data_IF_074713889252
#
_entry.id   IF_074713889252
#
_cell.length_a   1.000
_cell.length_b   1.000
_cell.length_c   1.000
_cell.angle_alpha   90.00
_cell.angle_beta   90.00
_cell.angle_gamma   90.00
#
_symmetry.space_group_name_H-M   'P 1'
#
loop_
_entity.id
_entity.type
_entity.pdbx_description
1 polymer ?
#
# COMPACT_ATOMS: atom_id res chain seq x y z
N UNK A 1 -0.79 19.84 -11.54
CA UNK A 1 0.01 18.64 -10.97
C UNK A 1 -0.40 17.69 -11.43
N UNK A 2 0.12 16.56 -12.42
CA UNK A 2 -0.21 15.42 -12.84
C UNK A 2 0.60 14.13 -12.85
N UNK A 3 -0.38 12.92 -12.56
CA UNK A 3 0.09 11.84 -12.24
C UNK A 3 0.38 10.99 -13.34
N UNK A 4 2.00 11.49 -13.98
CA UNK A 4 1.80 10.80 -15.16
C UNK A 4 2.18 9.53 -15.86
N UNK A 5 2.15 8.74 -14.95
CA UNK A 5 2.46 7.06 -15.05
C UNK A 5 2.58 6.32 -13.62
N UNK A 6 2.35 4.96 -13.63
CA UNK A 6 2.30 4.50 -12.40
C UNK A 6 2.91 2.99 -12.72
N UNK A 7 3.59 2.30 -12.54
CA UNK A 7 4.42 1.01 -12.13
C UNK A 7 4.31 0.06 -11.29
N UNK A 8 3.86 -1.28 -11.43
CA UNK A 8 3.84 -2.43 -9.89
C UNK A 8 4.57 -3.47 -10.24
N UNK A 9 5.33 -3.83 -9.32
CA UNK A 9 6.30 -4.98 -9.28
C UNK A 9 5.33 -5.75 -7.60
N UNK A 10 5.54 -7.05 -8.14
CA UNK A 10 5.13 -8.24 -7.00
C UNK A 10 6.65 -9.29 -7.10
N UNK A 11 6.88 -9.82 -5.64
CA UNK A 11 7.74 -10.87 -6.09
C UNK A 11 7.03 -12.05 -6.91
N UNK A 12 8.00 -12.91 -7.87
CA UNK A 12 7.23 -13.70 -8.85
C UNK A 12 6.39 -14.85 -8.58
N UNK A 13 6.73 -15.44 -7.19
CA UNK A 13 6.18 -16.59 -6.23
C UNK A 13 4.87 -15.98 -5.93
N UNK A 14 3.24 -16.32 -6.43
CA UNK A 14 2.36 -16.09 -6.07
C UNK A 14 1.81 -17.74 -5.19
N UNK A 15 1.63 -17.39 -3.72
CA UNK A 15 0.86 -18.55 -2.96
C UNK A 15 -0.71 -18.09 -2.62
N UNK A 16 -1.83 -19.35 -2.75
CA UNK A 16 -2.69 -19.43 -2.36
C UNK A 16 -2.74 -19.11 -1.01
N UNK A 17 -3.95 -18.74 -0.48
CA UNK A 17 -4.63 -18.85 0.74
C UNK A 17 -4.17 -20.15 1.12
N UNK A 18 -4.38 -21.22 0.85
CA UNK A 18 -4.30 -22.79 0.94
C UNK A 18 -3.09 -23.28 1.25
N UNK A 19 -2.02 -22.57 0.13
CA UNK A 19 -0.91 -23.58 0.65
C UNK A 19 -0.18 -22.54 1.76
N UNK A 20 -0.86 -21.15 1.90
CA UNK A 20 0.00 -20.51 3.46
C UNK A 20 -0.24 -21.48 3.83
N UNK A 21 -1.57 -21.67 4.77
CA UNK A 21 -2.20 -22.65 5.66
C UNK A 21 -1.57 -23.68 5.74
N UNK A 22 -1.50 -24.20 4.68
CA UNK A 22 -0.59 -25.62 4.84
C UNK A 22 0.93 -25.83 5.61
N UNK A 23 1.52 -24.41 4.71
CA UNK A 23 2.99 -24.16 5.23
C UNK A 23 2.76 -23.47 6.50
N UNK A 24 2.11 -22.89 6.88
CA UNK A 24 1.66 -22.69 8.32
C UNK A 24 1.22 -24.01 9.34
N UNK A 25 0.95 -24.59 8.94
CA UNK A 25 0.12 -26.12 9.47
C UNK A 25 1.50 -27.11 9.72
N UNK A 26 2.64 -26.58 8.77
CA UNK A 26 3.88 -27.33 9.36
C UNK A 26 5.06 -27.00 9.95
N UNK A 27 4.76 -26.18 10.83
CA UNK A 27 5.57 -24.95 11.73
C UNK A 27 5.10 -25.57 13.00
N UNK A 28 6.34 -25.60 13.95
CA UNK A 28 6.28 -25.47 15.88
C UNK A 28 5.09 -24.36 15.61
N UNK A 29 5.63 -23.29 15.59
CA UNK A 29 4.29 -22.16 15.71
C UNK A 29 3.33 -22.32 16.12
N UNK A 30 2.53 -23.41 15.04
CA UNK A 30 1.31 -23.04 14.83
C UNK A 30 0.60 -24.20 15.90
N UNK A 31 1.34 -25.24 16.41
CA UNK A 31 1.27 -25.92 17.14
C UNK A 31 1.33 -25.50 18.59
N UNK A 32 1.98 -24.53 18.78
CA UNK A 32 2.29 -23.47 20.19
C UNK A 32 0.16 -22.63 20.59
N UNK A 33 -0.13 -22.49 19.61
CA UNK A 33 -1.37 -21.44 19.11
C UNK A 33 -2.20 -22.15 20.03
N UNK A 34 -2.71 -21.63 20.83
CA UNK A 34 -4.62 -22.05 21.32
C UNK A 34 -5.27 -22.76 20.63
N UNK A 35 -6.07 -24.17 20.42
CA UNK A 35 -7.10 -24.64 19.68
C UNK A 35 -8.03 -23.37 19.04
N UNK A 36 -8.56 -22.06 19.94
CA UNK A 36 -9.45 -21.03 19.34
C UNK A 36 -8.41 -20.65 18.35
N UNK A 37 -7.40 -19.79 18.50
CA UNK A 37 -6.14 -19.21 17.30
C UNK A 37 -6.22 -20.18 15.76
N UNK A 38 -6.00 -21.91 16.35
CA UNK A 38 -6.11 -22.40 14.83
C UNK A 38 -7.34 -22.39 14.43
N UNK A 39 -8.03 -22.53 14.93
CA UNK A 39 -10.00 -22.76 14.13
C UNK A 39 -9.83 -21.01 12.89
N UNK A 40 -9.37 -19.96 13.90
CA UNK A 40 -9.71 -18.71 13.36
C UNK A 40 -9.03 -18.72 12.40
N UNK A 41 -7.71 -18.89 12.40
CA UNK A 41 -6.70 -19.07 11.00
C UNK A 41 -7.28 -20.08 9.74
N UNK A 42 -7.81 -21.30 10.24
CA UNK A 42 -8.27 -22.04 9.42
C UNK A 42 -9.51 -21.45 8.70
N UNK A 43 -10.63 -20.78 9.61
CA UNK A 43 -11.28 -19.96 9.10
C UNK A 43 -11.50 -18.72 8.23
N UNK A 44 -10.29 -18.32 8.40
CA UNK A 44 -9.88 -17.02 7.21
C UNK A 44 -9.49 -17.59 6.17
N UNK A 45 -8.15 -18.39 6.11
CA UNK A 45 -7.44 -18.51 5.21
C UNK A 45 -8.56 -19.79 4.22
N UNK A 46 -9.51 -20.09 5.17
CA UNK A 46 -10.04 -21.43 4.11
C UNK A 46 -10.89 -20.75 3.46
N UNK A 47 -10.50 -19.55 2.57
CA UNK A 47 -11.29 -18.88 1.79
C UNK A 47 -12.61 -17.84 1.98
N UNK A 48 -12.45 -16.97 3.02
CA UNK A 48 -13.58 -16.55 3.71
C UNK A 48 -12.94 -15.06 3.74
N UNK A 49 -11.75 -14.56 3.54
CA UNK A 49 -11.46 -13.16 3.72
C UNK A 49 -11.03 -12.33 2.59
N UNK A 50 -11.93 -13.01 1.11
CA UNK A 50 -11.90 -12.71 -0.25
C UNK A 50 -10.26 -12.18 -0.76
N UNK A 51 -9.27 -12.96 -0.22
CA UNK A 51 -8.28 -13.06 -1.28
C UNK A 51 -7.74 -14.18 -1.86
N UNK A 52 -7.28 -14.46 -2.99
CA UNK A 52 -7.02 -15.51 -3.33
C UNK A 52 -5.41 -15.96 -3.61
N UNK A 53 -5.00 -15.00 -3.85
CA UNK A 53 -3.32 -15.28 -3.80
C UNK A 53 -2.44 -14.34 -2.98
N UNK A 54 -1.32 -14.39 -2.36
CA UNK A 54 -0.65 -13.12 -1.99
C UNK A 54 0.57 -13.65 -2.59
N UNK A 55 1.99 -12.42 -2.66
CA UNK A 55 3.19 -12.61 -2.92
C UNK A 55 4.10 -12.64 -1.86
N UNK A 56 4.92 -13.01 -1.66
CA UNK A 56 5.98 -13.08 -0.92
C UNK A 56 7.88 -13.21 -1.47
N UNK A 57 7.77 -12.09 -0.62
CA UNK A 57 9.70 -12.21 -1.43
C UNK A 57 10.51 -13.54 -0.70
N UNK A 58 9.85 -14.53 -1.25
CA UNK A 58 10.52 -15.98 -0.20
C UNK A 58 11.26 -16.84 -1.28
N UNK A 59 12.05 -17.67 -0.34
CA UNK A 59 12.34 -19.32 -1.32
C UNK A 59 11.43 -20.10 -1.09
N UNK A 60 10.93 -20.24 0.19
CA UNK A 60 9.74 -21.13 1.02
C UNK A 60 8.82 -20.74 1.60
N UNK A 61 7.41 -21.00 1.27
CA UNK A 61 7.00 -20.84 1.91
C UNK A 61 7.00 -21.06 3.34
N UNK A 62 7.15 -22.19 4.11
CA UNK A 62 7.58 -22.24 5.58
C UNK A 62 8.36 -20.63 6.48
N UNK A 63 8.87 -19.89 5.21
CA UNK A 63 10.06 -18.87 5.35
C UNK A 63 9.15 -17.84 5.81
N UNK A 64 8.31 -17.67 5.58
CA UNK A 64 7.28 -16.58 6.24
C UNK A 64 6.59 -16.52 7.83
N UNK A 65 6.72 -18.06 8.42
CA UNK A 65 7.02 -18.44 9.44
C UNK A 65 8.18 -18.10 10.65
N UNK A 66 9.31 -17.82 9.73
CA UNK A 66 10.60 -17.85 11.10
C UNK A 66 10.68 -16.59 11.25
N UNK A 67 10.50 -15.95 12.60
CA UNK A 67 10.30 -15.23 13.35
C UNK A 67 11.96 -14.66 14.45
N UNK A 68 12.37 -14.70 13.23
CA UNK A 68 13.92 -14.32 13.98
C UNK A 68 14.19 -12.91 13.64
N UNK A 69 14.58 -11.86 14.59
CA UNK A 69 14.43 -10.56 13.93
C UNK A 69 15.91 -10.31 13.05
N UNK A 70 16.79 -10.65 13.16
CA UNK A 70 18.03 -11.02 12.23
C UNK A 70 17.62 -11.13 11.02
N UNK A 71 17.06 -12.07 10.89
CA UNK A 71 16.65 -12.67 9.49
C UNK A 71 15.24 -12.08 8.94
N UNK A 72 14.97 -11.51 9.65
CA UNK A 72 13.58 -10.40 8.77
C UNK A 72 14.23 -9.58 8.56
N UNK A 73 15.24 -8.30 9.02
CA UNK A 73 15.37 -7.39 8.48
C UNK A 73 16.25 -7.46 7.39
N UNK A 74 16.90 -8.77 7.48
CA UNK A 74 17.87 -9.07 5.93
C UNK A 74 16.93 -9.62 5.02
N UNK A 75 15.80 -10.65 4.99
CA UNK A 75 14.99 -9.95 4.41
C UNK A 75 14.12 -8.81 3.55
N UNK A 76 14.07 -7.69 4.49
CA UNK A 76 13.90 -6.23 4.24
C UNK A 76 14.94 -5.90 3.53
N UNK A 77 15.74 -6.15 3.88
CA UNK A 77 17.18 -5.34 2.78
C UNK A 77 17.46 -5.97 1.94
N UNK A 78 17.30 -7.05 1.87
CA UNK A 78 17.69 -7.51 0.42
C UNK A 78 16.44 -7.36 -0.49
N UNK A 79 15.42 -7.37 0.06
CA UNK A 79 14.16 -7.24 -1.36
C UNK A 79 13.34 -6.06 -1.77
N UNK A 80 13.11 -5.10 -0.72
CA UNK A 80 13.10 -4.37 -0.70
C UNK A 80 13.53 -3.18 -1.57
N UNK A 81 14.51 -3.04 -1.56
CA UNK A 81 15.27 -2.14 -2.53
C UNK A 81 15.26 -2.75 -4.18
N UNK A 82 15.62 -3.93 -4.14
CA UNK A 82 14.88 -4.66 -5.60
C UNK A 82 13.31 -4.51 -5.91
N UNK A 83 12.82 -4.48 -5.10
CA UNK A 83 11.36 -4.85 -5.70
C UNK A 83 11.34 -3.42 -5.81
N UNK A 84 11.29 -2.59 -5.32
CA UNK A 84 10.99 -0.80 -5.45
C UNK A 84 11.93 -0.11 -7.07
N UNK A 85 12.97 -0.93 -6.93
CA UNK A 85 13.57 -0.44 -8.17
C UNK A 85 12.75 -1.05 -9.49
N UNK A 86 12.37 -2.50 -9.16
CA UNK A 86 11.38 -2.77 -10.17
C UNK A 86 10.40 -1.93 -10.83
N UNK A 87 9.42 -1.74 -9.49
CA UNK A 87 8.27 -0.53 -9.77
C UNK A 87 8.70 0.81 -10.34
N UNK A 88 9.76 0.84 -9.73
CA UNK A 88 10.15 2.42 -10.43
C UNK A 88 10.89 2.16 -11.53
N UNK A 89 11.58 1.45 -12.45
CA UNK A 89 11.26 1.08 -13.42
C UNK A 89 10.62 1.01 -14.49
N UNK A 90 9.62 0.18 -14.24
CA UNK A 90 8.46 0.42 -15.02
C UNK A 90 7.53 1.15 -15.22
N UNK A 91 7.69 2.42 -13.99
CA UNK A 91 6.96 3.45 -14.07
C UNK A 91 7.50 4.35 -15.29
N UNK A 92 8.89 4.73 -15.03
CA UNK A 92 9.60 5.38 -15.72
C UNK A 92 9.71 5.04 -17.56
N UNK A 93 9.57 3.65 -17.45
CA UNK A 93 9.45 3.11 -19.08
C UNK A 93 8.17 3.44 -19.17
N UNK A 94 7.31 3.25 -18.72
CA UNK A 94 5.40 3.63 -18.97
C UNK A 94 5.95 4.90 -19.13
N UNK A 95 6.44 5.95 -18.69
CA UNK A 95 6.32 7.52 -18.73
C UNK A 95 6.75 8.04 -20.16
N UNK A 96 7.91 7.57 -20.33
CA UNK A 96 8.79 8.10 -21.76
C UNK A 96 9.79 8.60 -21.39
N UNK A 97 10.03 9.34 -20.01
CA UNK A 97 11.21 9.73 -19.39
C UNK A 97 11.88 8.83 -19.66
N UNK A 98 13.59 9.79 -19.17
CA UNK A 98 14.39 8.92 -19.23
C UNK A 98 14.89 9.21 -17.50
N UNK A 99 15.76 8.29 -16.52
CA UNK A 99 16.04 8.44 -15.52
C UNK A 99 16.67 9.90 -14.96
N UNK A 100 17.30 10.06 -15.68
CA UNK A 100 18.20 11.52 -15.59
C UNK A 100 16.95 12.78 -15.71
N UNK A 101 15.84 12.69 -16.08
CA UNK A 101 15.15 13.44 -16.06
C UNK A 101 14.42 13.49 -14.54
N UNK A 102 14.68 12.65 -13.52
CA UNK A 102 14.03 12.35 -12.32
C UNK A 102 14.68 13.76 -11.31
N UNK A 103 14.30 14.69 -10.87
CA UNK A 103 14.58 15.62 -10.07
C UNK A 103 14.19 15.56 -8.39
N UNK A 104 13.79 14.30 -8.37
CA UNK A 104 13.05 14.25 -6.61
C UNK A 104 12.20 12.87 -6.54
N UNK A 105 12.86 12.09 -5.42
CA UNK A 105 12.91 10.69 -4.99
C UNK A 105 12.10 10.58 -3.77
N UNK A 106 10.84 9.58 -3.42
CA UNK A 106 10.11 10.06 -2.42
C UNK A 106 10.25 8.37 -2.57
N UNK A 107 10.32 8.05 -1.10
CA UNK A 107 10.92 6.12 -1.17
C UNK A 107 9.12 6.07 0.62
N UNK A 108 8.13 5.14 0.02
CA UNK A 108 7.31 4.92 1.69
C UNK A 108 7.87 3.57 2.25
N UNK A 109 7.57 3.33 3.24
CA UNK A 109 7.48 1.96 3.54
C UNK A 109 7.48 1.82 5.26
N UNK A 110 6.74 0.76 6.11
CA UNK A 110 6.61 0.66 7.26
C UNK A 110 7.21 -0.81 7.72
N UNK A 111 7.16 -1.58 6.90
CA UNK A 111 7.98 -2.85 7.04
C UNK A 111 9.67 -3.31 7.60
N UNK A 112 10.32 -2.57 7.19
CA UNK A 112 11.11 -2.49 7.58
C UNK A 112 12.07 -1.22 7.79
N UNK A 113 13.32 -0.80 8.42
CA UNK A 113 14.08 0.18 8.99
C UNK A 113 15.23 0.12 8.24
N UNK A 114 16.16 0.89 7.26
CA UNK A 114 17.56 1.22 7.34
C UNK A 114 18.20 2.96 6.99
N UNK A 115 19.43 2.63 8.22
CA UNK A 115 20.32 3.84 7.72
C UNK A 115 21.27 3.44 6.96
N UNK A 116 21.79 3.75 5.81
CA UNK A 116 21.36 4.67 4.58
C UNK A 116 19.88 3.91 4.70
N UNK A 117 18.58 4.85 4.22
CA UNK A 117 17.55 4.62 3.63
C UNK A 117 17.67 4.23 2.06
N UNK A 118 15.90 3.75 1.89
CA UNK A 118 15.91 3.23 0.61
C UNK A 118 16.43 3.95 -0.65
N UNK A 119 16.33 5.31 -0.25
CA UNK A 119 16.52 6.60 -1.36
C UNK A 119 17.71 6.43 -1.71
N UNK A 120 19.01 5.87 -0.95
CA UNK A 120 20.52 5.78 -1.02
C UNK A 120 20.65 3.93 -2.26
N UNK A 121 19.70 3.10 -2.16
CA UNK A 121 19.89 2.25 -2.51
C UNK A 121 19.39 2.25 -4.15
N UNK A 122 17.89 3.07 -3.95
CA UNK A 122 17.56 3.21 -5.63
C UNK A 122 18.24 4.39 -6.16
N UNK A 123 18.74 5.51 -5.54
CA UNK A 123 19.77 6.21 -6.71
C UNK A 123 20.70 5.94 -6.92
N UNK A 124 21.18 4.70 -6.26
CA UNK A 124 22.63 3.86 -7.00
C UNK A 124 22.03 3.26 -8.23
N UNK A 125 21.01 1.88 -7.85
CA UNK A 125 20.61 1.40 -8.71
C UNK A 125 19.92 2.07 -9.93
N UNK A 126 19.61 3.03 -9.85
CA UNK A 126 18.61 3.51 -11.04
C UNK A 126 19.18 4.71 -11.49
N UNK A 127 20.74 4.91 -10.82
CA UNK A 127 21.89 5.98 -11.56
C UNK A 127 21.24 7.28 -11.51
N UNK A 128 20.63 7.96 -10.68
CA UNK A 128 19.85 9.23 -10.33
C UNK A 128 21.20 10.33 -9.84
N UNK A 129 20.69 11.33 -10.20
CA UNK A 129 21.22 12.45 -9.90
C UNK A 129 21.85 12.63 -8.91
N UNK A 130 22.88 12.85 -8.08
CA UNK A 130 23.28 13.29 -6.93
C UNK A 130 23.18 14.49 -6.61
N UNK A 131 22.23 15.43 -7.25
CA UNK A 131 21.43 16.30 -6.46
C UNK A 131 20.12 16.68 -6.54
N UNK A 132 19.82 15.15 -6.72
CA UNK A 132 18.31 14.69 -6.78
C UNK A 132 17.84 15.34 -5.48
N UNK A 133 16.47 16.09 -4.86
CA UNK A 133 16.06 15.73 -3.86
C UNK A 133 15.47 14.65 -3.14
N UNK A 134 15.36 14.17 -2.32
CA UNK A 134 15.09 12.72 -1.79
C UNK A 134 15.00 12.55 -0.63
N UNK A 135 13.47 11.95 -0.34
CA UNK A 135 13.13 11.13 1.06
C UNK A 135 12.25 10.12 1.80
N UNK A 136 13.05 9.66 2.24
CA UNK A 136 12.46 8.20 3.20
C UNK A 136 11.66 8.47 4.53
N UNK A 137 10.36 8.19 3.66
CA UNK A 137 8.82 8.36 4.44
C UNK A 137 8.38 6.83 5.21
N UNK A 138 8.58 7.28 6.44
CA UNK A 138 8.13 6.41 7.43
C UNK A 138 7.28 6.49 8.48
N UNK A 139 6.77 5.30 8.93
CA UNK A 139 5.82 5.59 10.44
C UNK A 139 4.10 5.93 9.59
N UNK A 140 3.66 5.82 8.21
CA UNK A 140 2.38 6.23 8.01
C UNK A 140 1.62 4.66 7.33
N UNK A 141 2.49 3.72 7.43
CA UNK A 141 1.40 2.52 7.25
C UNK A 141 0.83 2.83 5.60
N UNK A 142 -0.01 1.56 5.90
CA UNK A 142 -0.87 1.64 5.05
C UNK A 142 -1.40 2.87 3.82
N UNK A 143 -2.04 4.01 4.77
CA UNK A 143 -2.01 5.14 4.26
C UNK A 143 -1.17 6.18 3.56
N UNK A 144 0.96 5.66 3.52
CA UNK A 144 1.57 6.73 2.97
C UNK A 144 1.49 6.79 1.66
N UNK A 145 0.74 6.15 0.46
CA UNK A 145 0.69 6.66 -0.76
C UNK A 145 0.47 8.19 -1.40
N UNK A 146 -0.57 8.62 -0.45
CA UNK A 146 -1.16 9.35 -0.62
C UNK A 146 -0.55 10.74 -0.53
N UNK A 147 -0.03 10.76 1.26
CA UNK A 147 0.88 11.72 1.76
C UNK A 147 2.52 11.80 0.78
N UNK A 148 2.84 10.85 0.38
CA UNK A 148 3.96 10.74 -0.34
C UNK A 148 3.79 11.33 -1.77
N UNK A 149 2.87 10.93 -2.44
CA UNK A 149 2.03 11.74 -3.62
C UNK A 149 1.89 13.50 -3.39
N UNK A 150 1.46 13.87 -2.13
CA UNK A 150 1.36 15.01 -1.87
C UNK A 150 2.46 16.23 -1.74
N UNK A 151 3.81 15.44 -0.55
CA UNK A 151 4.84 15.79 -0.85
C UNK A 151 5.55 15.77 -2.19
N UNK A 152 5.51 14.99 -3.07
CA UNK A 152 5.91 15.26 -4.64
C UNK A 152 5.05 16.00 -5.03
N UNK A 153 3.96 16.37 -5.74
CA UNK A 153 3.09 17.48 -5.73
C UNK A 153 3.85 18.93 -5.12
N UNK A 154 3.80 18.74 -4.05
CA UNK A 154 4.26 20.18 -3.22
C UNK A 154 6.02 20.70 -4.25
N UNK A 155 6.97 19.50 -4.33
CA UNK A 155 8.28 19.59 -4.65
C UNK A 155 8.12 20.15 -6.09
N UNK A 156 7.64 19.52 -6.74
CA UNK A 156 7.27 20.16 -8.12
C UNK A 156 6.50 21.55 -8.48
N UNK A 157 5.18 21.61 -7.90
CA UNK A 157 4.13 23.29 -7.54
C UNK A 157 5.56 24.14 -6.72
N UNK A 158 6.36 24.06 -6.24
CA UNK A 158 7.15 24.67 -5.95
C UNK A 158 8.70 25.21 -6.61
N UNK A 159 8.81 24.58 -7.69
CA UNK A 159 10.00 24.22 -8.23
C UNK A 159 11.09 23.74 -8.29
N UNK A 160 11.34 23.05 -7.36
CA UNK A 160 12.05 21.79 -6.51
C UNK A 160 12.76 21.23 -7.77
N UNK A 161 11.39 20.85 -8.20
CA UNK A 161 11.55 19.29 -9.66
C UNK A 161 10.97 19.48 -10.29
N UNK A 162 10.64 19.03 -11.58
CA UNK A 162 10.06 19.00 -12.46
C UNK A 162 9.21 17.79 -12.76
N UNK A 163 10.02 16.40 -12.13
CA UNK A 163 9.56 15.07 -12.13
C UNK A 163 10.07 14.34 -10.86
N UNK A 164 8.64 14.40 -10.19
CA UNK A 164 9.11 13.37 -8.70
C UNK A 164 8.57 12.24 -8.72
N UNK A 165 9.47 11.44 -8.79
CA UNK A 165 9.07 9.41 -8.25
C UNK A 165 8.94 9.46 -6.88
N UNK A 166 7.80 9.01 -6.80
CA UNK A 166 7.25 8.31 -5.62
C UNK A 166 7.39 6.68 -5.71
N UNK A 167 7.87 6.17 -5.09
CA UNK A 167 8.20 4.37 -4.22
C UNK A 167 7.30 4.14 -2.78
N UNK A 168 5.97 3.43 -3.45
CA UNK A 168 5.94 2.63 -2.21
C UNK A 168 6.33 1.16 -1.82
N UNK A 169 6.92 0.37 -0.94
CA UNK A 169 7.83 -0.63 -1.16
C UNK A 169 7.09 -1.35 0.16
N UNK A 170 6.49 -2.37 0.47
CA UNK A 170 6.28 -3.64 1.50
C UNK A 170 7.30 -4.70 1.20
N UNK A 171 7.75 -5.26 2.35
CA UNK A 171 7.97 -6.02 2.53
C UNK A 171 7.46 -6.68 3.54
N UNK A 172 6.01 -6.83 3.57
CA UNK A 172 5.14 -7.32 4.96
C UNK A 172 5.32 -8.75 5.27
N UNK A 173 6.17 -9.55 5.04
CA UNK A 173 7.13 -10.63 5.15
C UNK A 173 8.08 -10.59 6.15
N UNK A 174 8.44 -9.44 5.90
CA UNK A 174 10.05 -9.51 6.38
C UNK A 174 8.92 -8.51 8.39
N UNK A 175 7.85 -8.25 8.11
CA UNK A 175 6.75 -7.60 9.16
C UNK A 175 6.08 -8.86 9.41
N UNK A 176 5.86 -9.75 9.71
CA UNK A 176 5.04 -11.12 10.38
C UNK A 176 5.03 -11.44 11.51
N UNK A 177 4.39 -11.85 12.26
CA UNK A 177 4.44 -11.70 13.41
C UNK A 177 3.15 -12.56 14.09
N UNK A 178 3.05 -14.06 14.84
CA UNK A 178 2.10 -14.88 14.71
C UNK A 178 2.09 -15.22 16.78
N UNK A 179 0.96 -15.08 17.51
CA UNK A 179 0.72 -15.22 18.63
C UNK A 179 -0.68 -14.98 18.67
N UNK A 180 -1.40 -15.66 19.98
CA UNK A 180 -2.92 -16.19 20.42
C UNK A 180 -4.13 -14.54 19.87
N UNK A 181 -3.48 -13.61 19.90
CA UNK A 181 -4.44 -12.09 19.57
C UNK A 181 -5.12 -12.30 18.32
N UNK A 182 -6.20 -12.37 18.12
CA UNK A 182 -7.06 -12.25 17.46
C UNK A 182 -6.65 -11.38 16.53
N UNK A 183 -6.39 -10.29 16.47
CA UNK A 183 -5.97 -8.56 15.55
C UNK A 183 -4.61 -9.08 14.91
N UNK A 184 -3.51 -10.02 15.52
CA UNK A 184 -2.69 -10.21 14.93
C UNK A 184 -2.68 -11.51 13.69
N UNK A 185 -3.58 -12.85 14.40
CA UNK A 185 -3.62 -14.00 13.36
C UNK A 185 -4.56 -13.00 11.97
N UNK A 186 -5.50 -12.25 12.14
CA UNK A 186 -5.97 -11.96 11.25
C UNK A 186 -5.23 -11.00 10.31
N UNK A 187 -4.17 -9.96 10.67
CA UNK A 187 -3.12 -9.11 10.21
C UNK A 187 -2.23 -10.71 9.52
N UNK A 188 -1.72 -11.70 9.87
CA UNK A 188 -1.06 -12.83 8.85
C UNK A 188 -1.71 -13.61 8.39
N UNK A 189 -3.25 -13.34 7.87
CA UNK A 189 -4.03 -13.80 6.54
C UNK A 189 -3.79 -12.95 5.92
N UNK A 190 -3.77 -11.46 5.98
CA UNK A 190 -4.11 -10.14 4.85
C UNK A 190 -3.06 -10.05 4.00
N UNK A 191 -2.17 -9.96 4.46
CA UNK A 191 -0.58 -8.95 4.12
C UNK A 191 0.23 -10.10 2.80
N UNK A 192 0.56 -9.36 2.14
CA UNK A 192 1.72 -9.39 0.83
C UNK A 192 2.04 -8.62 0.51
N UNK A 193 3.63 -8.97 -0.30
CA UNK A 193 4.79 -7.90 -0.23
C UNK A 193 4.39 -7.49 -1.79
N UNK A 194 4.74 -6.51 -2.06
CA UNK A 194 4.52 -5.39 -3.22
C UNK A 194 5.51 -3.88 -3.57
N UNK A 195 5.69 -3.53 -4.44
CA UNK A 195 5.77 -2.34 -4.76
C UNK A 195 5.47 -1.90 -5.52
N UNK A 196 4.60 -0.36 -5.38
CA UNK A 196 4.15 0.41 -6.80
C UNK A 196 4.85 1.82 -7.04
N UNK A 197 5.36 2.21 -7.92
CA UNK A 197 5.74 3.78 -8.00
C UNK A 197 5.15 4.30 -8.93
N UNK A 198 5.23 6.00 -8.95
CA UNK A 198 4.44 6.62 -9.82
C UNK A 198 5.63 7.57 -10.14
N UNK A 199 5.26 8.87 -11.16
CA UNK A 199 5.66 10.03 -11.34
C UNK A 199 4.84 11.34 -11.26
N UNK A 200 5.18 12.23 -10.84
CA UNK A 200 4.44 13.20 -10.65
C UNK A 200 5.21 14.76 -11.36
N UNK A 201 4.31 15.17 -12.40
CA UNK A 201 5.05 16.38 -12.60
C UNK A 201 4.15 17.78 -12.40
N UNK A 202 4.76 18.44 -13.27
CA UNK A 202 4.61 19.73 -13.47
C UNK A 202 2.92 19.64 -14.76
N UNK A 203 3.50 19.53 -15.94
CA UNK A 203 2.81 19.15 -17.03
C UNK A 203 1.84 17.90 -17.31
N UNK A 204 0.83 17.89 -18.19
CA UNK A 204 0.41 16.71 -18.67
C UNK A 204 1.10 15.72 -19.39
N UNK A 205 0.87 14.34 -19.64
CA UNK A 205 1.62 13.28 -20.26
C UNK A 205 0.67 13.83 -21.72
N UNK A 206 1.59 13.63 -22.95
CA UNK A 206 0.86 13.86 -23.90
C UNK A 206 -0.39 13.31 -25.06
N UNK A 207 0.17 11.48 -24.68
CA UNK A 207 -0.12 10.81 -25.07
C UNK A 207 -1.27 9.41 -24.19
N UNK A 208 -1.55 10.14 -23.58
CA UNK A 208 -2.19 9.09 -22.17
C UNK A 208 -3.46 9.95 -21.43
N UNK A 209 -4.24 9.05 -20.90
CA UNK A 209 -5.17 9.43 -19.78
C UNK A 209 -4.67 10.67 -18.94
N UNK A 210 -5.22 11.96 -19.21
CA UNK A 210 -4.47 12.83 -18.23
C UNK A 210 -5.15 12.75 -16.89
N UNK A 211 -4.06 12.66 -15.64
CA UNK A 211 -4.72 12.59 -14.40
C UNK A 211 -4.66 13.87 -13.92
N UNK A 212 -5.07 14.52 -13.38
CA UNK A 212 -4.78 15.76 -12.91
C UNK A 212 -5.24 15.60 -11.53
N UNK A 213 -4.25 15.93 -10.13
CA UNK A 213 -4.06 15.85 -8.67
C UNK A 213 -4.89 17.65 -8.30
N UNK A 214 -6.32 17.43 -7.96
CA UNK A 214 -6.91 18.30 -8.23
C UNK A 214 -6.64 19.68 -6.59
N UNK A 215 -7.19 18.11 -5.79
CA UNK A 215 -6.72 18.67 -4.21
C UNK A 215 -6.78 17.65 -3.65
N UNK A 216 -6.45 17.46 -2.08
CA UNK A 216 -6.32 16.17 -1.51
C UNK A 216 -6.82 16.94 0.32
N UNK A 217 -7.29 15.99 1.03
CA UNK A 217 -7.05 16.17 2.26
C UNK A 217 -6.67 15.11 3.17
N UNK A 218 -6.54 15.62 4.44
CA UNK A 218 -5.87 14.58 5.62
C UNK A 218 -6.99 14.69 7.39
N UNK A 219 -7.01 13.60 7.85
CA UNK A 219 -7.16 13.25 9.08
C UNK A 219 -6.48 12.68 9.77
N UNK A 220 -5.96 12.98 10.88
CA UNK A 220 -5.20 12.00 12.14
C UNK A 220 -6.20 12.54 13.14
N UNK A 221 -6.31 10.96 13.44
CA UNK A 221 -7.23 10.93 14.98
C UNK A 221 -6.06 10.47 16.01
N UNK A 222 -5.15 11.12 16.41
CA UNK A 222 -4.39 10.41 17.79
C UNK A 222 -4.79 9.91 19.07
N UNK A 223 -5.81 9.93 18.90
CA UNK A 223 -6.26 8.74 20.10
C UNK A 223 -6.76 7.46 19.68
N UNK A 224 -7.21 7.55 18.68
CA UNK A 224 -7.60 6.26 17.86
C UNK A 224 -5.91 5.64 17.57
N UNK A 225 -4.74 5.70 17.87
CA UNK A 225 -3.48 5.20 17.59
C UNK A 225 -3.64 3.94 17.67
N UNK A 226 -3.67 3.32 18.98
CA UNK A 226 -3.91 1.91 19.55
C UNK A 226 -4.81 0.87 18.66
N UNK A 227 -5.88 1.38 17.80
CA UNK A 227 -6.56 0.56 16.94
C UNK A 227 -5.65 -0.52 15.89
N UNK A 228 -5.00 0.32 15.21
CA UNK A 228 -4.01 0.52 14.40
C UNK A 228 -2.80 0.22 14.28
N UNK A 229 -1.67 -0.45 14.51
CA UNK A 229 -0.22 0.49 15.25
C UNK A 229 0.72 -0.77 14.81
N UNK A 230 1.99 -0.51 14.55
CA UNK A 230 2.94 -1.47 15.25
C UNK A 230 3.50 -1.77 16.43
N UNK A 231 3.48 -2.70 17.50
CA UNK A 231 4.13 -2.31 18.61
C UNK A 231 5.45 -3.24 18.32
N UNK A 232 6.26 -3.09 19.20
CA UNK A 232 8.22 -3.73 19.36
C UNK A 232 7.58 -4.86 20.47
N UNK A 233 7.72 -6.54 19.98
CA UNK A 233 7.88 -7.10 20.80
C UNK A 233 9.32 -8.48 20.94
N UNK A 234 10.20 -8.62 21.29
CA UNK A 234 11.62 -9.18 20.76
C UNK A 234 12.04 -8.89 19.78
N UNK A 235 12.29 -7.64 19.27
CA UNK A 235 13.07 -7.14 18.34
C UNK A 235 11.76 -7.26 16.62
N UNK A 236 10.66 -7.66 17.05
CA UNK A 236 9.91 -7.91 16.00
C UNK A 236 8.66 -6.80 15.73
N UNK A 237 8.20 -6.67 14.89
CA UNK A 237 7.17 -6.09 14.71
C UNK A 237 5.81 -6.51 14.62
N UNK A 238 4.90 -6.61 15.83
CA UNK A 238 3.32 -6.76 16.21
C UNK A 238 2.41 -6.22 15.54
N UNK A 239 2.18 -6.44 14.67
CA UNK A 239 0.66 -5.49 14.09
C UNK A 239 -0.28 -6.02 14.54
N UNK A 240 -0.69 -5.00 15.63
CA UNK A 240 -2.45 -4.57 16.17
C UNK A 240 -3.18 -4.35 15.43
N UNK A 241 -4.34 -5.39 15.13
CA UNK A 241 -5.59 -4.34 14.27
C UNK A 241 -6.49 -5.14 15.19
N UNK A 242 -7.53 -3.38 15.87
CA UNK A 242 -8.23 -3.96 16.74
C UNK A 242 -9.80 -4.44 15.56
N UNK A 243 -10.89 -4.72 16.11
CA UNK A 243 -11.72 -4.97 15.38
C UNK A 243 -12.52 -4.24 14.92
N UNK A 244 -12.58 -2.90 15.51
CA UNK A 244 -12.83 -1.52 15.07
C UNK A 244 -12.17 -1.12 14.17
N UNK A 245 -11.25 -1.33 12.93
CA UNK A 245 -10.51 -0.75 12.35
C UNK A 245 -11.44 -0.57 10.80
N UNK A 246 -12.57 -1.46 10.40
CA UNK A 246 -13.30 -1.35 9.27
C UNK A 246 -14.23 -0.36 9.96
N UNK A 247 -14.52 0.49 11.02
CA UNK A 247 -15.65 0.89 11.17
C UNK A 247 -15.24 2.29 11.44
N UNK A 248 -14.11 2.55 11.36
CA UNK A 248 -13.12 3.52 11.74
C UNK A 248 -12.93 4.22 10.67
N UNK A 249 -11.89 3.27 10.09
CA UNK A 249 -11.52 3.51 8.47
C UNK A 249 -12.62 4.18 7.47
N UNK A 250 -14.03 3.36 7.61
CA UNK A 250 -15.10 4.58 6.76
C UNK A 250 -15.05 5.79 7.25
N UNK A 251 -15.50 5.86 8.61
CA UNK A 251 -15.96 7.19 9.63
C UNK A 251 -14.31 8.20 9.08
N UNK A 252 -13.52 7.65 9.06
CA UNK A 252 -12.41 8.73 9.02
C UNK A 252 -11.73 8.98 7.50
N UNK A 253 -12.55 7.88 6.24
CA UNK A 253 -12.67 8.50 5.03
C UNK A 253 -14.00 9.43 4.55
N UNK A 254 -15.03 9.27 5.35
CA UNK A 254 -16.17 10.31 5.51
C UNK A 254 -15.43 11.72 5.45
N UNK A 255 -14.85 11.86 6.63
CA UNK A 255 -14.44 12.99 7.50
C UNK A 255 -13.56 13.76 6.53
N UNK A 256 -12.52 13.13 6.09
CA UNK A 256 -11.90 13.23 4.41
C UNK A 256 -12.09 13.77 3.24
N UNK A 257 -13.20 13.07 2.80
CA UNK A 257 -14.32 13.14 2.00
C UNK A 257 -15.05 15.06 1.72
N UNK A 258 -15.27 14.88 3.47
CA UNK A 258 -16.55 16.30 3.44
C UNK A 258 -15.14 17.47 3.50
N UNK A 259 -14.01 17.27 4.39
CA UNK A 259 -12.79 18.25 4.64
C UNK A 259 -12.69 19.26 3.21
N UNK A 260 -12.29 17.57 1.99
CA UNK A 260 -12.24 18.26 0.40
C UNK A 260 -13.37 18.62 -0.05
N UNK A 261 -14.36 18.89 0.91
CA UNK A 261 -15.56 19.82 0.17
C UNK A 261 -16.14 18.77 -1.19
N UNK A 262 -15.71 17.61 -1.03
CA UNK A 262 -16.62 16.91 -2.03
C UNK A 262 -17.89 16.29 -1.42
N UNK A 263 -18.76 16.06 -2.94
CA UNK A 263 -19.94 15.55 -2.85
C UNK A 263 -19.87 14.20 -3.59
N UNK A 264 -20.71 13.34 -3.64
CA UNK A 264 -20.79 12.09 -4.06
C UNK A 264 -21.18 12.03 -5.37
N UNK A 265 -22.45 12.93 -5.84
CA UNK A 265 -22.94 13.08 -7.22
C UNK A 265 -21.67 13.38 -7.80
N UNK A 266 -20.55 14.68 -7.39
CA UNK A 266 -19.92 14.73 -8.42
C UNK A 266 -18.85 13.85 -8.59
N UNK A 267 -18.15 12.32 -7.71
CA UNK A 267 -17.99 11.17 -8.09
C UNK A 267 -17.81 10.37 -8.85
N UNK A 268 -17.45 10.03 -9.96
CA UNK A 268 -17.61 8.76 -11.58
C UNK A 268 -16.56 7.94 -11.02
N UNK A 269 -15.50 8.03 -10.00
CA UNK A 269 -14.96 6.97 -9.98
C UNK A 269 -14.17 6.49 -8.65
N UNK A 270 -14.01 5.76 -7.90
CA UNK A 270 -13.73 5.49 -6.44
C UNK A 270 -12.50 4.41 -6.23
N UNK A 271 -11.57 5.16 -5.85
CA UNK A 271 -10.45 4.02 -5.61
C UNK A 271 -9.67 3.95 -4.49
N UNK A 272 -9.82 2.77 -3.69
CA UNK A 272 -9.57 3.04 -2.24
C UNK A 272 -8.49 1.92 -1.68
N UNK A 273 -7.68 2.32 -0.64
CA UNK A 273 -6.72 0.97 0.04
C UNK A 273 -8.06 -0.02 0.45
N UNK A 274 -7.63 -1.18 0.33
CA UNK A 274 -8.60 -2.29 0.50
C UNK A 274 -7.84 -2.98 1.23
N UNK A 275 -7.53 -2.63 3.01
CA UNK A 275 -7.29 -3.00 4.15
C UNK A 275 -7.71 -4.39 4.61
N UNK A 276 -8.77 -4.53 3.82
CA UNK A 276 -9.20 -6.28 3.71
C UNK A 276 -10.38 -5.95 3.29
N UNK A 277 -11.43 -7.15 3.21
CA UNK A 277 -12.96 -7.70 2.77
C UNK A 277 -13.53 -6.22 3.68
N UNK A 278 -13.44 -6.75 4.72
CA UNK A 278 -14.53 -5.84 6.00
C UNK A 278 -14.37 -4.24 6.01
N UNK A 279 -13.12 -3.69 5.50
CA UNK A 279 -13.03 -2.40 5.12
C UNK A 279 -13.86 -2.09 4.23
N UNK A 280 -13.30 -2.32 2.84
CA UNK A 280 -14.03 -2.48 1.52
C UNK A 280 -15.79 -2.55 1.62
N UNK A 281 -16.38 -3.51 3.25
CA UNK A 281 -17.68 -3.38 2.83
C UNK A 281 -17.99 -2.17 3.99
N UNK A 282 -17.56 -1.78 4.96
CA UNK A 282 -17.57 -0.65 5.45
C UNK A 282 -17.40 0.57 4.72
N UNK A 283 -16.90 0.93 3.79
CA UNK A 283 -16.68 1.56 2.64
C UNK A 283 -17.93 1.94 2.14
N UNK A 284 -17.85 0.92 1.36
CA UNK A 284 -19.43 1.00 0.27
C UNK A 284 -20.61 1.18 1.54
N UNK A 285 -21.04 0.91 2.76
CA UNK A 285 -21.91 1.21 3.24
C UNK A 285 -21.73 2.91 3.69
N UNK A 286 -20.69 3.13 4.64
CA UNK A 286 -20.61 4.78 4.65
C UNK A 286 -20.83 5.30 3.28
N UNK A 287 -20.51 5.21 2.51
CA UNK A 287 -20.45 6.16 1.02
C UNK A 287 -21.61 5.30 0.10
N UNK A 288 -22.68 4.40 0.51
CA UNK A 288 -23.77 4.24 -0.05
C UNK A 288 -23.09 3.59 -1.43
N UNK A 289 -22.20 2.78 -1.76
CA UNK A 289 -21.57 2.67 -2.86
C UNK A 289 -21.77 1.17 -3.39
N UNK A 290 -21.91 0.63 -4.57
CA UNK A 290 -21.88 -0.87 -4.75
C UNK A 290 -21.02 -1.25 -4.96
N UNK A 291 -21.00 -2.53 -5.05
CA UNK A 291 -19.69 -3.54 -5.05
C UNK A 291 -18.68 -3.28 -6.42
N UNK A 292 -19.37 -3.62 -7.49
CA UNK A 292 -18.90 -2.88 -9.08
C UNK A 292 -17.94 -1.64 -8.79
N UNK A 293 -18.57 -0.27 -7.86
CA UNK A 293 -18.03 0.95 -8.18
C UNK A 293 -16.59 1.02 -7.09
N UNK A 294 -16.28 -0.67 -6.42
CA UNK A 294 -15.19 -0.70 -5.70
C UNK A 294 -14.33 -1.96 -6.15
N UNK A 295 -14.25 -2.31 -7.33
CA UNK A 295 -14.32 -3.71 -8.22
C UNK A 295 -12.72 -3.86 -8.03
N UNK A 296 -11.95 -2.22 -8.89
CA UNK A 296 -10.67 -2.29 -8.86
C UNK A 296 -9.50 -2.65 -7.22
N UNK A 297 -10.38 -2.06 -6.45
CA UNK A 297 -10.04 -2.22 -5.20
C UNK A 297 -10.13 -3.40 -4.62
N UNK A 298 -11.07 -4.09 -4.80
CA UNK A 298 -11.49 -5.70 -4.28
C UNK A 298 -10.49 -6.70 -5.33
N UNK A 299 -10.47 -6.48 -6.68
CA UNK A 299 -9.63 -7.13 -7.44
C UNK A 299 -8.02 -7.19 -7.00
N UNK A 300 -7.33 -5.75 -6.53
CA UNK A 300 -6.10 -6.26 -6.14
C UNK A 300 -5.85 -6.90 -4.46
N UNK A 301 -7.09 -6.55 -3.99
CA UNK A 301 -6.89 -7.19 -2.57
C UNK A 301 -7.24 -8.90 -2.51
N UNK A 302 -7.88 -9.34 -3.96
CA UNK A 302 -8.31 -10.75 -4.42
C UNK A 302 -6.83 -11.36 -4.92
N UNK A 303 -6.59 -10.36 -5.66
CA UNK A 303 -4.96 -11.17 -5.95
C UNK A 303 -3.67 -11.22 -5.41
N UNK A 304 -3.51 -10.11 -4.37
CA UNK A 304 -2.23 -9.62 -4.10
C UNK A 304 -2.40 -9.76 -2.37
N UNK A 305 -3.64 -9.96 -1.85
CA UNK A 305 -3.68 -9.09 -0.37
C UNK A 305 -3.69 -7.89 -0.01
N UNK A 306 -3.31 -7.63 1.12
CA UNK A 306 -2.90 -6.00 1.21
C UNK A 306 -1.42 -6.17 1.40
N UNK A 307 -1.10 -5.07 0.82
CA UNK A 307 0.45 -5.50 0.24
C UNK A 307 0.52 -4.25 1.33
N UNK A 308 -0.03 -3.02 1.90
CA UNK A 308 -0.33 -1.87 3.00
C UNK A 308 0.04 -0.77 1.66
N UNK A 309 1.02 0.07 1.90
CA UNK A 309 1.04 1.02 1.08
C UNK A 309 1.04 1.12 -0.66
N UNK A 310 1.67 -0.17 -1.26
CA UNK A 310 1.65 -0.50 -2.62
C UNK A 310 0.24 -0.24 -2.94
N UNK A 311 -0.62 -0.72 -2.29
CA UNK A 311 -1.92 -1.21 -2.55
C UNK A 311 -2.99 -0.03 -3.21
N UNK A 312 -3.01 0.53 -2.52
CA UNK A 312 -3.98 2.09 -3.01
C UNK A 312 -3.69 2.56 -4.71
N UNK A 313 -2.01 2.18 -4.92
CA UNK A 313 -1.60 2.44 -6.76
C UNK A 313 -1.72 1.24 -7.44
N UNK A 314 -1.65 0.17 -7.02
CA UNK A 314 -2.15 -0.74 -7.93
C UNK A 314 -3.47 -0.87 -8.04
N UNK A 315 -4.58 -0.32 -7.27
CA UNK A 315 -5.88 -0.19 -7.62
C UNK A 315 -6.32 0.82 -8.21
N UNK A 316 -5.29 2.17 -8.38
CA UNK A 316 -5.48 3.10 -9.07
C UNK A 316 -4.83 2.88 -10.54
N UNK A 317 -3.64 1.90 -10.93
CA UNK A 317 -3.53 1.42 -12.09
C UNK A 317 -4.18 0.70 -12.91
N UNK A 318 -4.90 -0.20 -11.50
CA UNK A 318 -5.67 -0.67 -12.32
C UNK A 318 -7.18 -0.22 -13.18
N UNK A 319 -7.66 0.99 -11.87
CA UNK A 319 -8.76 1.48 -12.60
C UNK A 319 -8.57 2.39 -14.11
N UNK A 320 -7.25 2.83 -13.95
CA UNK A 320 -6.44 3.51 -15.03
C UNK A 320 -6.55 2.69 -16.21
N UNK A 321 -5.93 1.42 -16.24
CA UNK A 321 -6.18 0.62 -17.50
C UNK A 321 -7.67 0.08 -18.09
N UNK A 322 -8.15 -0.36 -17.21
CA UNK A 322 -9.31 -1.38 -17.01
C UNK A 322 -10.88 -0.51 -17.23
N UNK A 323 -11.07 1.32 -17.16
CA UNK A 323 -12.04 1.52 -17.92
C UNK A 323 -13.35 2.37 -17.00
N UNK A 324 -12.87 2.48 -15.54
CA UNK A 324 -13.49 3.36 -14.93
C UNK A 324 -13.59 5.01 -15.94
N UNK A 325 -15.08 5.54 -16.36
CA UNK A 325 -15.25 6.86 -17.27
C UNK A 325 -14.09 7.97 -16.68
N UNK A 326 -13.92 8.52 -17.85
CA UNK A 326 -13.35 10.41 -17.19
C UNK A 326 -14.77 10.77 -16.51
N UNK A 327 -14.07 11.77 -15.50
CA UNK A 327 -14.60 12.33 -14.56
C UNK A 327 -14.02 12.56 -13.64
N UNK A 328 -14.36 13.40 -12.49
CA UNK A 328 -13.75 13.11 -10.78
C UNK A 328 -13.99 11.93 -10.37
N UNK A 329 -12.79 11.58 -9.72
CA UNK A 329 -12.00 10.22 -9.11
C UNK A 329 -12.28 11.05 -7.73
N UNK A 330 -12.22 9.71 -6.68
CA UNK A 330 -12.19 10.08 -5.46
C UNK A 330 -10.86 9.13 -4.83
N UNK A 331 -9.79 9.18 -4.86
CA UNK A 331 -8.66 8.35 -3.98
C UNK A 331 -8.49 8.07 -2.56
N UNK A 332 -8.63 7.36 -1.90
CA UNK A 332 -8.24 7.45 -0.56
C UNK A 332 -7.67 6.36 0.14
N UNK A 333 -6.72 6.58 0.94
CA UNK A 333 -5.92 5.33 1.82
C UNK A 333 -6.29 5.89 3.24
N UNK A 334 -5.71 4.48 4.14
CA UNK A 334 -5.97 5.13 5.27
C UNK A 334 -5.09 3.85 6.36
N UNK A 335 -4.26 4.35 7.29
CA UNK A 335 -2.94 3.83 7.97
C UNK A 335 -2.72 4.32 9.27
N UNK A 336 -1.98 3.42 10.05
CA UNK A 336 -1.15 3.58 11.42
C UNK A 336 -1.83 4.56 12.36
N UNK A 337 -1.94 4.66 13.48
CA UNK A 337 -2.07 6.37 14.68
C UNK A 337 -3.47 6.65 14.29
N UNK A 338 -4.36 6.23 13.86
CA UNK A 338 -5.71 6.60 12.67
C UNK A 338 -5.34 7.28 12.57
N UNK A 339 -4.93 7.12 10.74
CA UNK A 339 -4.73 8.62 9.80
C UNK A 339 -5.17 8.26 8.42
N UNK A 340 -6.05 8.47 8.04
CA UNK A 340 -7.03 9.15 6.56
C UNK A 340 -6.43 10.29 5.57
N UNK A 341 -6.91 9.88 4.65
CA UNK A 341 -6.11 10.50 3.40
C UNK A 341 -6.80 10.09 2.32
N UNK A 342 -6.82 11.67 1.78
CA UNK A 342 -8.22 11.72 0.21
C UNK A 342 -7.42 12.97 -0.33
N UNK A 343 -7.84 12.43 -1.70
CA UNK A 343 -7.54 12.91 -2.98
C UNK A 343 -8.22 13.35 -4.03
N UNK A 344 -8.81 13.94 -4.96
CA UNK A 344 -9.57 14.59 -5.83
C UNK A 344 -9.07 14.79 -7.10
N UNK A 345 -8.99 13.49 -7.83
CA UNK A 345 -8.63 13.53 -9.46
C UNK A 345 -9.49 13.75 -10.40
N UNK A 346 -8.71 14.55 -11.15
CA UNK A 346 -9.74 14.76 -12.93
C UNK A 346 -8.81 14.05 -13.60
N UNK A 347 -9.92 13.08 -14.36
CA UNK A 347 -9.13 11.88 -15.31
C UNK A 347 -10.11 12.42 -16.94
N UNK A 348 -9.22 12.49 -17.81
CA UNK A 348 -9.15 13.33 -19.07
C UNK A 348 -8.60 12.51 -19.61
N UNK A 349 -9.14 12.15 -20.82
CA UNK A 349 -8.52 11.34 -22.22
C UNK A 349 -7.71 12.11 -23.29
#
# INVERSE_FOLDING_TARGET
>A
MYLHSIGTAVPPRAFTQAEVFSALENTPKYHELTSRSRALLRKVLGNRNGIETRHFALDQMEDAFVFEPDKMIRRFREHAPRLAEAAARKTVEKSGLRLSEIDALLVATCTGYLCPGLTSYLSQSLGLSPSLAFLDLVGLGCGAALPALQQASSLVASGQANHALVVCVEICSAASYLDDDPGVLISACLFGDGAAAAIVSAQAPEAKRKVRWVKSASHLEPDHRDYLRFDHRDGLLRNLLAPEVPVLAARHARTVFERAGMRKEDISGWVWHAGGRDVLAALRQEFSLEEKETEHSSEILRRHGNMSSPSCLFALDSALQNGIPDGNWWLASFGAGFSSYGAHLEVRS
#
